data_IF_505657388815
#
_entry.id   IF_505657388815
#
_cell.length_a   1.000
_cell.length_b   1.000
_cell.length_c   1.000
_cell.angle_alpha   90.00
_cell.angle_beta   90.00
_cell.angle_gamma   90.00
#
_symmetry.space_group_name_H-M   'P 1'
#
loop_
_entity.id
_entity.type
_entity.pdbx_description
1 polymer ?
#
# COMPACT_ATOMS: atom_id res chain seq x y z
N UNK A 1 -27.91 -6.87 8.77
CA UNK A 1 -28.03 -5.24 7.34
C UNK A 1 -27.69 -4.29 8.45
N UNK A 2 -26.09 -4.28 8.32
CA UNK A 2 -24.95 -3.22 8.70
C UNK A 2 -24.92 -2.80 7.28
N UNK A 3 -24.96 -1.19 7.56
CA UNK A 3 -24.37 -0.67 6.75
C UNK A 3 -22.55 -0.15 6.36
N UNK A 4 -21.75 -0.46 5.17
CA UNK A 4 -20.77 -0.01 4.75
C UNK A 4 -20.91 1.55 4.93
N UNK A 5 -19.96 2.29 5.28
CA UNK A 5 -19.53 3.61 5.62
C UNK A 5 -18.11 3.60 4.98
N UNK A 6 -17.60 2.95 3.72
CA UNK A 6 -16.47 3.67 3.29
C UNK A 6 -16.62 5.16 3.57
N UNK A 7 -15.72 5.99 4.02
CA UNK A 7 -15.03 6.69 3.80
C UNK A 7 -13.86 6.64 2.85
N UNK A 8 -14.17 6.81 1.61
CA UNK A 8 -13.45 7.03 0.32
C UNK A 8 -12.89 9.07 0.38
N UNK A 9 -11.81 8.98 0.33
CA UNK A 9 -11.24 10.47 -0.01
C UNK A 9 -10.25 10.97 -1.62
N UNK A 10 -11.42 10.75 -2.38
CA UNK A 10 -10.79 10.96 -3.57
C UNK A 10 -9.89 12.19 -3.13
N UNK A 11 -9.34 12.16 -3.97
CA UNK A 11 -8.33 13.85 -4.15
C UNK A 11 -7.41 13.42 -5.73
N UNK A 12 -7.74 14.14 -6.61
CA UNK A 12 -6.91 13.91 -7.50
C UNK A 12 -5.55 14.40 -8.13
N UNK A 13 -4.84 13.67 -8.75
CA UNK A 13 -3.37 13.68 -9.53
C UNK A 13 -2.53 14.08 -9.05
N UNK A 14 -1.20 13.34 -9.74
CA UNK A 14 -0.08 13.40 -9.59
C UNK A 14 1.22 13.65 -8.68
N UNK A 15 1.52 12.16 -8.65
CA UNK A 15 3.01 12.00 -7.55
C UNK A 15 2.87 11.81 -6.43
N UNK A 16 3.30 10.25 -6.06
CA UNK A 16 3.31 9.80 -4.90
C UNK A 16 2.15 10.49 -3.97
N UNK A 17 0.92 9.07 -4.25
CA UNK A 17 0.12 9.45 -3.26
C UNK A 17 0.99 7.56 -1.70
N UNK A 18 1.08 8.41 -0.81
CA UNK A 18 1.22 7.49 0.22
C UNK A 18 -0.38 7.36 0.60
N UNK A 19 -0.61 5.93 0.64
CA UNK A 19 -2.06 5.50 0.76
C UNK A 19 -1.89 5.33 2.31
N UNK A 20 -2.34 6.39 3.14
CA UNK A 20 -2.38 6.71 4.48
C UNK A 20 -3.83 5.56 5.07
N UNK A 21 -3.83 4.10 4.90
CA UNK A 21 -4.77 3.36 5.50
C UNK A 21 -5.17 3.46 6.74
N UNK A 22 -5.76 4.41 7.72
CA UNK A 22 -5.86 4.37 8.62
C UNK A 22 -7.01 3.10 8.79
N UNK A 23 -6.63 1.64 9.68
CA UNK A 23 -7.66 1.10 10.18
C UNK A 23 -8.85 1.48 10.87
N UNK A 24 -9.96 1.82 11.11
CA UNK A 24 -10.84 2.24 11.93
C UNK A 24 -11.30 1.13 13.34
N UNK A 25 -11.14 -0.26 12.44
CA UNK A 25 -11.45 -1.54 13.43
C UNK A 25 -10.78 -1.19 14.75
N UNK A 26 -9.39 -0.65 15.18
CA UNK A 26 -8.29 -1.47 15.72
C UNK A 26 -7.82 0.17 16.67
N UNK A 27 -8.82 1.05 17.35
CA UNK A 27 -8.62 2.28 18.06
C UNK A 27 -8.77 1.67 19.59
N UNK A 28 -9.12 0.34 20.06
CA UNK A 28 -9.74 0.33 21.21
C UNK A 28 -9.17 -1.38 22.08
N UNK A 29 -8.44 -1.89 21.09
CA UNK A 29 -7.65 -3.21 22.13
C UNK A 29 -6.16 -2.92 22.05
N UNK A 30 -5.66 -3.39 23.25
CA UNK A 30 -4.35 -3.41 23.53
C UNK A 30 -3.68 -4.41 22.26
N UNK A 31 -3.20 -3.95 21.48
CA UNK A 31 -2.18 -5.08 20.02
C UNK A 31 -1.51 -5.85 20.50
N UNK A 32 -0.78 -6.52 21.12
CA UNK A 32 0.75 -7.01 21.47
C UNK A 32 0.82 -8.06 20.58
N UNK A 33 -0.10 -8.75 19.65
CA UNK A 33 0.27 -9.61 18.87
C UNK A 33 -0.27 -9.26 17.51
N UNK A 34 -0.28 -8.57 16.62
CA UNK A 34 -0.60 -7.39 15.38
C UNK A 34 -0.07 -8.69 14.31
N UNK A 35 -0.13 -9.21 13.79
CA UNK A 35 0.72 -10.13 12.85
C UNK A 35 0.85 -9.39 11.44
N UNK A 36 1.86 -8.35 11.41
CA UNK A 36 2.03 -7.54 10.30
C UNK A 36 2.20 -8.04 8.84
N UNK A 37 2.65 -9.90 9.11
CA UNK A 37 2.88 -9.73 7.72
C UNK A 37 1.84 -10.04 7.32
N UNK A 38 0.59 -10.76 8.06
CA UNK A 38 -1.03 -10.88 7.61
C UNK A 38 -1.62 -9.51 7.03
N UNK A 39 -1.20 -8.37 7.16
CA UNK A 39 -1.80 -7.15 7.17
C UNK A 39 -0.87 -6.97 5.61
N UNK A 40 0.26 -6.80 5.61
CA UNK A 40 0.79 -6.21 4.06
C UNK A 40 0.42 -7.54 3.34
N UNK A 41 0.09 -8.72 3.57
CA UNK A 41 0.14 -9.41 2.97
C UNK A 41 -1.19 -9.38 1.56
N UNK A 42 -2.57 -9.33 2.80
CA UNK A 42 -3.55 -8.70 2.37
C UNK A 42 -3.42 -7.77 1.08
N UNK A 43 -3.04 -6.70 1.55
CA UNK A 43 -2.57 -5.44 0.73
C UNK A 43 -2.09 -5.68 -0.57
N UNK A 44 -1.26 -6.66 -0.48
CA UNK A 44 -0.71 -7.14 -1.90
C UNK A 44 -1.47 -8.06 -2.70
N UNK A 45 -2.39 -9.04 -2.08
CA UNK A 45 -3.00 -9.49 -2.81
C UNK A 45 -4.09 -8.64 -3.67
N UNK A 46 -4.46 -7.81 -2.70
CA UNK A 46 -5.68 -6.67 -3.72
C UNK A 46 -4.70 -5.99 -4.45
N UNK A 47 -4.18 -5.32 -3.98
CA UNK A 47 -2.98 -4.66 -5.68
C UNK A 47 -2.65 -5.80 -6.61
N UNK A 48 -2.57 -7.22 -6.27
CA UNK A 48 -2.19 -7.92 -7.81
C UNK A 48 -3.39 -7.94 -8.15
N UNK A 49 -4.83 -8.22 -7.33
CA UNK A 49 -6.17 -9.02 -7.92
C UNK A 49 -6.37 -7.12 -9.21
N UNK A 50 -6.05 -6.17 -8.32
CA UNK A 50 -6.25 -4.88 -9.25
C UNK A 50 -5.80 -5.07 -10.71
N UNK A 51 -4.15 -5.01 -10.40
CA UNK A 51 -3.50 -5.10 -11.69
C UNK A 51 -3.73 -6.46 -12.70
N UNK A 52 -3.88 -7.34 -12.33
CA UNK A 52 -5.06 -8.52 -13.43
C UNK A 52 -5.93 -7.77 -13.66
N UNK A 53 -7.02 -7.29 -13.17
CA UNK A 53 -8.00 -6.59 -13.69
C UNK A 53 -8.14 -5.56 -14.93
N UNK A 54 -7.10 -4.34 -14.69
CA UNK A 54 -6.15 -3.73 -15.44
C UNK A 54 -5.74 -4.09 -16.73
N UNK A 55 -5.08 -5.48 -16.66
CA UNK A 55 -4.10 -6.20 -17.56
C UNK A 55 -5.53 -6.89 -18.85
N UNK A 56 -6.57 -7.32 -18.13
CA UNK A 56 -7.31 -7.93 -18.57
C UNK A 56 -8.39 -7.02 -19.10
N UNK A 57 -8.50 -5.51 -18.99
CA UNK A 57 -9.74 -4.76 -19.42
C UNK A 57 -8.77 -4.17 -20.56
N UNK A 58 -7.28 -3.62 -20.70
CA UNK A 58 -6.69 -3.55 -21.91
C UNK A 58 -6.70 -4.54 -22.83
N UNK A 59 -6.49 -6.03 -22.54
CA UNK A 59 -6.63 -7.04 -23.18
C UNK A 59 -7.79 -6.91 -24.26
N UNK A 60 -9.21 -6.76 -23.55
CA UNK A 60 -10.35 -6.42 -23.98
C UNK A 60 -10.22 -5.36 -24.94
N UNK A 61 -9.80 -4.28 -24.74
CA UNK A 61 -9.57 -3.09 -25.47
C UNK A 61 -9.11 -3.18 -26.53
N UNK A 62 -7.36 -3.76 -26.46
CA UNK A 62 -6.78 -4.05 -27.38
C UNK A 62 -7.45 -4.65 -28.64
N UNK A 63 -8.26 -6.31 -27.99
CA UNK A 63 -8.48 -7.00 -29.29
C UNK A 63 -9.56 -6.37 -29.77
N UNK A 64 -10.98 -5.95 -29.22
CA UNK A 64 -12.15 -4.40 -29.85
C UNK A 64 -11.10 -3.65 -30.89
N UNK A 65 -10.07 -2.87 -30.61
CA UNK A 65 -9.27 -1.70 -32.04
C UNK A 65 -9.25 -2.90 -32.56
N UNK A 66 -8.63 -4.21 -32.36
CA UNK A 66 -7.72 -4.65 -33.73
C UNK A 66 -9.12 -5.11 -34.66
N UNK A 67 -10.22 -5.71 -34.17
CA UNK A 67 -11.12 -5.93 -34.94
C UNK A 67 -11.62 -4.86 -35.64
N UNK A 68 -11.91 -3.57 -35.12
CA UNK A 68 -12.75 -2.51 -35.41
C UNK A 68 -11.50 -2.40 -37.31
N UNK A 69 -10.70 -2.84 -37.07
CA UNK A 69 -9.29 -2.00 -37.78
C UNK A 69 -9.82 -3.14 -39.18
N UNK A 70 -10.15 -4.45 -38.79
CA UNK A 70 -9.94 -5.53 -39.94
C UNK A 70 -11.21 -5.21 -40.23
N UNK A 71 -12.53 -4.54 -39.84
CA UNK A 71 -13.55 -4.50 -40.40
C UNK A 71 -13.21 -3.66 -41.40
N UNK A 72 -12.78 -2.37 -40.80
CA UNK A 72 -12.37 -0.92 -41.56
C UNK A 72 -11.97 -1.40 -42.92
N UNK A 73 -10.50 -2.36 -43.10
CA UNK A 73 -9.82 -2.48 -44.28
C UNK A 73 -11.09 -3.34 -44.93
N UNK A 74 -12.07 -4.34 -44.70
CA UNK A 74 -12.61 -5.45 -45.43
C UNK A 74 -13.94 -3.87 -45.76
N UNK A 75 -14.49 -3.23 -44.87
CA UNK A 75 -15.38 -2.04 -45.57
C UNK A 75 -14.34 -1.12 -46.79
N UNK A 76 -13.21 -0.59 -46.80
CA UNK A 76 -12.75 -0.24 -48.10
C UNK A 76 -12.81 -1.36 -49.48
N UNK A 77 -12.65 -2.44 -48.58
CA UNK A 77 -12.32 -3.07 -50.35
C UNK A 77 -13.88 -3.60 -50.76
N UNK A 78 -15.17 -3.72 -49.72
CA UNK A 78 -16.34 -3.81 -50.56
C UNK A 78 -17.13 -2.97 -50.95
N UNK A 79 -16.30 -1.63 -50.52
CA UNK A 79 -16.81 -0.17 -51.45
C UNK A 79 -16.34 -0.12 -52.75
N UNK A 80 -16.06 -1.03 -53.23
CA UNK A 80 -15.64 -0.92 -54.90
C UNK A 80 -16.51 -1.57 -55.62
N UNK A 81 -17.34 -2.68 -54.93
CA UNK A 81 -18.65 -3.56 -55.38
C UNK A 81 -19.73 -3.12 -54.91
N UNK A 82 -20.47 -2.32 -55.50
CA UNK A 82 -22.13 -1.98 -55.25
C UNK A 82 -22.49 -2.76 -54.35
N UNK A 83 -22.98 -2.51 -52.56
CA UNK A 83 -23.59 -3.13 -52.40
C UNK A 83 -24.47 -2.37 -51.33
N UNK A 84 -25.76 -2.79 -50.57
CA UNK A 84 -26.65 -1.67 -49.96
C UNK A 84 -26.13 -1.49 -48.42
N UNK A 85 -26.81 0.22 -47.86
CA UNK A 85 -26.22 0.72 -46.87
C UNK A 85 -26.90 -0.32 -45.50
N UNK A 86 -27.68 -0.83 -45.65
CA UNK A 86 -28.71 -1.32 -44.55
C UNK A 86 -28.29 -2.67 -43.70
N UNK A 87 -27.37 -3.49 -44.43
CA UNK A 87 -26.96 -4.85 -44.33
C UNK A 87 -25.90 -4.63 -43.39
N UNK A 88 -24.85 -3.48 -43.20
CA UNK A 88 -23.81 -3.07 -42.65
C UNK A 88 -23.98 -3.59 -41.12
N UNK A 89 -25.11 -2.44 -40.47
CA UNK A 89 -25.34 -1.55 -39.56
C UNK A 89 -26.21 -3.28 -38.33
N UNK A 90 -26.61 -4.19 -39.20
CA UNK A 90 -27.08 -5.32 -38.50
C UNK A 90 -25.99 -6.56 -38.65
N UNK A 91 -24.44 -6.57 -39.61
CA UNK A 91 -24.24 -7.40 -39.48
C UNK A 91 -22.76 -7.31 -38.30
N UNK A 92 -22.67 -5.53 -37.82
CA UNK A 92 -21.78 -5.18 -36.75
C UNK A 92 -22.11 -5.89 -35.77
N UNK A 93 -23.68 -5.97 -35.20
CA UNK A 93 -24.12 -6.62 -33.67
C UNK A 93 -24.23 -7.86 -33.78
N UNK A 94 -24.22 -8.69 -34.09
CA UNK A 94 -24.31 -9.92 -34.52
C UNK A 94 -22.57 -10.89 -34.60
N UNK A 95 -21.56 -10.41 -34.79
CA UNK A 95 -20.73 -10.95 -34.44
C UNK A 95 -20.36 -11.17 -32.96
N UNK A 96 -21.03 -12.10 -32.33
CA UNK A 96 -20.51 -12.08 -31.05
C UNK A 96 -19.15 -13.11 -31.74
N UNK A 97 -18.15 -11.92 -31.51
CA UNK A 97 -16.87 -12.97 -31.12
C UNK A 97 -16.87 -13.64 -29.76
N UNK A 98 -16.74 -14.99 -29.67
CA UNK A 98 -16.68 -15.56 -28.10
C UNK A 98 -14.88 -15.18 -27.58
N UNK A 99 -14.80 -14.07 -27.40
CA UNK A 99 -13.37 -13.48 -27.23
C UNK A 99 -12.94 -14.65 -25.79
N UNK A 100 -12.20 -15.39 -26.18
CA UNK A 100 -11.75 -16.38 -25.04
C UNK A 100 -10.68 -15.17 -24.33
N UNK A 101 -11.48 -14.82 -23.40
CA UNK A 101 -10.51 -13.73 -22.06
C UNK A 101 -10.49 -14.97 -21.28
N UNK A 102 -9.36 -15.09 -20.11
CA UNK A 102 -9.33 -15.94 -19.39
C UNK A 102 -9.68 -15.26 -17.69
N UNK A 103 -10.60 -16.19 -17.21
CA UNK A 103 -11.23 -15.56 -16.35
C UNK A 103 -10.06 -15.16 -15.03
N UNK A 104 -10.16 -14.61 -14.71
CA UNK A 104 -9.40 -13.98 -13.38
C UNK A 104 -9.72 -14.75 -12.05
N UNK A 105 -8.14 -15.17 -11.30
CA UNK A 105 -8.40 -15.99 -10.59
C UNK A 105 -9.39 -15.03 -9.08
N UNK A 106 -9.90 -16.62 -8.48
CA UNK A 106 -10.39 -15.74 -7.46
C UNK A 106 -9.67 -15.13 -6.11
N UNK A 107 -9.62 -13.55 -4.93
CA UNK A 107 -8.48 -13.58 -4.99
C UNK A 107 -8.12 -14.12 -3.47
N UNK A 108 -8.24 -15.26 -3.10
CA UNK A 108 -7.81 -16.75 -2.42
C UNK A 108 -6.77 -17.23 -2.59
N UNK A 109 -7.16 -17.27 -4.21
CA UNK A 109 -6.04 -18.66 -4.94
C UNK A 109 -5.05 -17.26 -5.12
N UNK A 110 -4.67 -16.01 -4.63
CA UNK A 110 -3.75 -15.36 -5.28
C UNK A 110 -1.99 -15.62 -3.79
N UNK A 111 -1.45 -16.60 -4.10
CA UNK A 111 -0.44 -16.78 -3.34
C UNK A 111 1.02 -15.40 -3.46
N UNK A 112 0.67 -15.11 -2.10
CA UNK A 112 2.06 -13.80 -2.13
C UNK A 112 2.83 -14.70 -0.92
N UNK A 113 4.28 -14.72 -1.47
CA UNK A 113 5.45 -15.48 -0.42
C UNK A 113 5.56 -13.90 0.10
N UNK A 114 6.01 -14.42 2.16
CA UNK A 114 6.49 -13.39 2.86
C UNK A 114 7.82 -12.65 2.52
N UNK A 115 8.95 -12.98 1.68
CA UNK A 115 9.90 -12.09 0.97
C UNK A 115 8.85 -11.53 -0.05
N UNK A 116 8.14 -11.44 -0.50
CA UNK A 116 7.44 -10.43 -1.58
C UNK A 116 6.77 -9.34 -0.67
N UNK A 117 6.45 -9.37 0.84
CA UNK A 117 5.95 -8.60 1.52
C UNK A 117 6.53 -7.95 2.48
N UNK A 118 8.07 -8.50 3.33
CA UNK A 118 8.37 -7.91 3.65
C UNK A 118 10.37 -7.95 2.87
N UNK A 119 10.63 -7.27 2.90
CA UNK A 119 12.44 -7.28 2.76
C UNK A 119 12.62 -8.09 4.13
N UNK A 120 13.08 -9.60 4.42
CA UNK A 120 13.90 -10.43 5.29
C UNK A 120 15.06 -10.31 5.40
N UNK A 121 15.96 -8.54 5.17
CA UNK A 121 16.91 -8.11 6.12
C UNK A 121 16.56 -8.38 7.57
N UNK A 122 17.34 -8.79 8.30
CA UNK A 122 17.08 -8.95 10.19
C UNK A 122 17.22 -7.75 10.17
N UNK A 123 16.06 -7.85 11.25
CA UNK A 123 15.32 -7.27 11.91
C UNK A 123 16.08 -6.45 13.36
N UNK A 124 16.14 -4.92 13.55
CA UNK A 124 17.17 -4.63 14.66
C UNK A 124 15.83 -3.62 15.48
N UNK A 125 15.86 -4.03 16.32
CA UNK A 125 15.19 -3.13 18.11
C UNK A 125 16.21 -2.09 18.14
N UNK A 126 15.20 -0.92 18.50
CA UNK A 126 15.97 0.68 18.76
C UNK A 126 14.70 0.93 19.93
N UNK A 127 15.82 1.13 21.32
CA UNK A 127 14.86 1.55 22.08
C UNK A 127 15.29 3.07 22.77
N UNK A 128 14.41 3.40 22.87
CA UNK A 128 14.21 4.97 22.79
C UNK A 128 13.94 5.12 24.31
N UNK A 129 14.64 5.79 25.53
CA UNK A 129 13.93 6.29 26.63
C UNK A 129 14.57 7.23 27.28
N UNK A 130 13.94 8.20 28.19
CA UNK A 130 14.82 9.11 29.33
C UNK A 130 15.67 8.70 29.87
N UNK A 131 17.18 8.92 29.99
CA UNK A 131 17.70 8.53 30.98
C UNK A 131 17.94 9.33 32.50
N UNK A 132 17.00 10.59 32.53
CA UNK A 132 17.23 11.16 33.99
C UNK A 132 15.81 11.12 34.73
N UNK A 133 14.94 11.02 33.81
CA UNK A 133 13.35 10.30 34.67
C UNK A 133 12.94 8.98 33.88
N UNK A 134 11.92 8.87 34.82
CA UNK A 134 10.76 7.88 34.49
C UNK A 134 10.10 8.19 33.70
N UNK A 135 10.39 9.12 32.94
CA UNK A 135 8.98 9.65 31.73
C UNK A 135 9.65 10.10 30.35
N UNK A 136 8.76 9.56 29.59
CA UNK A 136 9.55 10.20 28.25
C UNK A 136 8.42 11.96 28.15
N UNK A 137 9.17 12.93 27.99
CA UNK A 137 8.77 13.99 27.38
C UNK A 137 7.28 14.20 26.80
N UNK A 138 6.13 14.86 27.39
CA UNK A 138 4.69 15.04 26.34
C UNK A 138 5.02 15.24 24.74
N UNK A 139 4.07 14.36 24.16
CA UNK A 139 4.55 14.62 22.83
C UNK A 139 5.62 14.31 21.93
N UNK A 140 6.75 13.34 23.01
CA UNK A 140 7.30 12.60 21.98
C UNK A 140 6.96 11.85 20.98
N UNK A 141 6.49 10.62 21.33
CA UNK A 141 5.84 9.53 20.17
C UNK A 141 5.34 10.30 19.36
N UNK A 142 4.00 11.40 19.27
CA UNK A 142 3.50 11.90 18.15
C UNK A 142 4.73 12.42 17.24
N UNK A 143 5.66 13.34 18.30
CA UNK A 143 6.96 13.99 17.54
C UNK A 143 7.63 12.85 16.34
N UNK A 144 8.25 11.98 17.16
CA UNK A 144 8.87 10.65 16.30
C UNK A 144 8.34 9.92 15.45
N UNK A 145 7.09 9.92 15.37
CA UNK A 145 5.81 9.73 14.06
C UNK A 145 5.84 11.00 12.79
N UNK A 146 6.03 11.98 13.19
CA UNK A 146 6.14 12.81 12.35
C UNK A 146 7.39 12.86 11.66
N UNK A 147 8.94 12.50 12.57
CA UNK A 147 9.92 12.68 12.09
C UNK A 147 10.31 11.60 11.04
N UNK A 148 9.56 10.39 11.30
CA UNK A 148 9.51 9.13 10.25
C UNK A 148 8.90 8.85 9.59
N UNK A 149 7.83 9.98 9.14
CA UNK A 149 6.52 10.41 8.26
C UNK A 149 7.25 9.94 6.96
N UNK A 150 8.40 10.61 6.50
CA UNK A 150 8.97 10.67 4.89
C UNK A 150 9.36 9.77 4.53
N UNK A 151 9.59 8.41 5.84
CA UNK A 151 10.01 6.92 5.06
C UNK A 151 9.02 6.04 5.11
N UNK A 152 7.85 6.45 5.31
CA UNK A 152 6.76 5.41 5.57
C UNK A 152 5.96 5.49 3.80
N UNK A 153 5.78 4.83 3.09
CA UNK A 153 5.27 4.81 1.89
C UNK A 153 3.62 3.73 2.34
N UNK A 154 3.64 3.59 3.01
CA UNK A 154 2.39 2.50 3.69
C UNK A 154 2.70 2.89 5.02
N UNK A 155 1.67 3.16 5.52
CA UNK A 155 1.30 3.11 7.67
C UNK A 155 -0.07 3.35 8.06
N UNK A 156 -0.03 2.67 9.38
CA UNK A 156 -1.16 1.59 9.87
C UNK A 156 -1.15 2.14 11.65
N UNK A 157 -1.77 3.21 12.10
CA UNK A 157 -1.64 3.63 13.40
C UNK A 157 -2.42 2.98 14.40
N UNK A 158 -2.28 2.72 15.49
CA UNK A 158 -2.97 1.90 16.62
C UNK A 158 -2.73 2.37 17.35
N UNK A 159 -3.65 2.12 18.65
CA UNK A 159 -3.10 3.29 19.96
C UNK A 159 -1.45 3.57 20.55
N UNK A 160 -0.84 2.02 20.65
CA UNK A 160 -0.09 2.39 21.19
C UNK A 160 1.25 1.77 20.34
N UNK A 161 0.99 1.20 18.87
CA UNK A 161 1.71 0.65 18.06
C UNK A 161 1.46 1.48 16.57
N UNK A 162 2.39 1.88 16.07
CA UNK A 162 2.62 2.04 14.38
C UNK A 162 3.16 1.38 13.73
N UNK A 163 2.47 0.62 12.65
CA UNK A 163 3.21 -0.10 11.43
C UNK A 163 3.45 0.83 10.08
N UNK A 164 4.52 0.22 9.97
CA UNK A 164 4.79 1.04 8.58
C UNK A 164 5.78 0.75 7.33
N UNK A 165 5.38 0.53 6.48
CA UNK A 165 7.03 -0.19 5.49
C UNK A 165 7.14 1.16 4.23
N UNK A 166 8.47 1.14 4.55
CA UNK A 166 8.64 1.70 3.31
C UNK A 166 8.44 1.50 1.36
N UNK A 167 9.57 1.99 0.40
CA UNK A 167 8.51 1.89 -1.10
C UNK A 167 9.58 0.79 -1.39
N UNK A 168 10.74 0.57 -0.68
CA UNK A 168 11.59 -0.89 -0.66
C UNK A 168 10.90 -2.09 -0.12
N UNK A 169 9.91 -1.87 0.81
CA UNK A 169 9.08 -3.09 1.63
C UNK A 169 9.75 -3.34 2.79
N UNK A 170 10.81 -2.14 3.56
CA UNK A 170 11.46 -2.31 4.59
C UNK A 170 10.21 -2.05 5.50
N UNK A 171 10.63 -3.20 7.10
CA UNK A 171 9.32 -2.83 8.07
C UNK A 171 10.18 -1.42 8.90
N UNK A 172 9.42 -0.51 9.51
CA UNK A 172 9.51 0.51 10.64
C UNK A 172 7.89 -0.10 11.74
N UNK A 173 8.06 -0.72 12.44
CA UNK A 173 7.75 -0.91 13.47
C UNK A 173 7.83 -0.24 15.01
N UNK A 174 6.86 0.46 15.28
CA UNK A 174 7.12 1.77 16.87
C UNK A 174 6.08 1.13 17.59
N UNK A 175 6.67 0.85 18.98
CA UNK A 175 5.41 0.35 19.60
C UNK A 175 5.57 1.79 21.36
N UNK A 176 5.12 1.90 22.00
CA UNK A 176 4.68 2.76 22.79
C UNK A 176 4.22 2.22 24.19
N UNK A 177 5.20 2.19 25.17
CA UNK A 177 4.99 1.61 26.53
C UNK A 177 4.63 2.27 27.62
N UNK A 178 2.99 2.83 27.97
CA UNK A 178 2.83 4.19 29.00
C UNK A 178 3.55 3.90 29.97
N UNK A 179 3.17 2.25 30.89
CA UNK A 179 3.93 2.10 31.70
C UNK A 179 5.24 1.88 31.87
N UNK A 180 6.24 1.78 30.91
CA UNK A 180 7.83 1.66 31.30
C UNK A 180 8.05 3.02 30.70
N UNK A 181 8.20 3.98 29.99
CA UNK A 181 8.18 5.07 29.17
C UNK A 181 9.67 4.76 28.22
N UNK A 182 8.92 3.95 27.50
CA UNK A 182 10.46 3.54 26.63
C UNK A 182 9.02 3.49 25.54
N UNK A 183 10.11 3.79 24.37
CA UNK A 183 9.27 3.44 22.89
C UNK A 183 10.45 2.68 22.10
N UNK A 184 9.74 1.37 21.95
CA UNK A 184 10.52 0.41 20.95
C UNK A 184 10.09 0.64 19.58
N UNK A 185 11.45 0.42 18.33
CA UNK A 185 11.58 0.80 17.18
C UNK A 185 12.05 -0.41 16.28
N UNK A 186 11.28 -1.00 15.87
CA UNK A 186 11.71 -2.22 15.51
C UNK A 186 11.95 -2.21 13.56
N UNK A 187 13.31 -1.84 13.31
CA UNK A 187 13.67 -1.92 12.00
C UNK A 187 14.01 -2.52 11.13
N UNK A 188 13.85 -2.56 9.69
CA UNK A 188 15.25 -3.52 8.93
C UNK A 188 16.02 -2.92 9.12
N UNK A 189 17.51 -3.77 9.33
CA UNK A 189 19.11 -3.66 9.11
C UNK A 189 19.69 -2.30 8.23
N UNK A 190 18.78 -2.08 6.96
CA UNK A 190 19.56 -1.21 6.15
C UNK A 190 18.83 0.22 6.26
N UNK A 191 17.65 0.43 7.33
CA UNK A 191 17.07 1.37 7.68
C UNK A 191 17.79 2.03 9.20
N UNK A 192 18.98 1.23 9.41
CA UNK A 192 19.55 1.57 10.94
C UNK A 192 20.04 3.38 11.01
N UNK A 193 20.82 3.07 10.41
CA UNK A 193 21.86 4.34 10.40
C UNK A 193 20.82 6.06 9.82
N UNK A 194 20.07 5.61 8.75
CA UNK A 194 19.41 6.53 8.27
C UNK A 194 18.19 7.05 9.50
N UNK A 195 17.34 5.94 10.22
CA UNK A 195 16.58 6.50 11.22
C UNK A 195 17.44 7.03 13.17
N UNK A 196 19.03 6.17 12.74
CA UNK A 196 19.48 6.97 13.97
C UNK A 196 19.98 8.14 13.63
N UNK A 197 20.31 8.55 12.44
CA UNK A 197 20.15 10.32 12.24
C UNK A 197 19.12 11.06 12.00
N UNK A 198 17.79 10.69 11.96
CA UNK A 198 16.52 11.37 11.79
C UNK A 198 15.97 11.28 13.27
N UNK A 199 16.52 10.33 14.02
CA UNK A 199 15.94 11.26 15.57
C UNK A 199 17.38 11.79 15.99
N UNK A 200 18.33 11.78 15.82
CA UNK A 200 19.47 12.81 16.57
C UNK A 200 18.99 14.15 15.73
N UNK A 201 19.38 14.01 14.71
CA UNK A 201 18.95 15.17 13.92
C UNK A 201 17.33 16.29 14.38
N UNK A 202 16.22 15.34 14.05
CA UNK A 202 15.14 16.26 13.94
C UNK A 202 14.32 15.84 15.74
N UNK A 203 14.65 14.58 15.89
CA UNK A 203 13.94 14.55 17.40
C UNK A 203 14.74 14.95 18.35
N UNK A 204 15.74 14.63 18.72
CA UNK A 204 16.99 15.08 19.96
C UNK A 204 17.07 16.26 19.92
N UNK A 205 17.55 17.02 18.90
CA UNK A 205 16.74 18.28 19.06
C UNK A 205 16.21 19.27 19.25
N UNK A 206 14.71 18.99 19.30
CA UNK A 206 14.30 19.39 19.65
C UNK A 206 14.04 19.32 21.44
N UNK A 207 14.39 18.54 21.77
CA UNK A 207 14.15 18.31 23.41
C UNK A 207 15.45 18.32 23.64
N UNK A 208 15.54 18.95 24.78
CA UNK A 208 17.01 19.17 25.93
C UNK A 208 17.62 17.69 25.68
N UNK A 209 19.28 17.82 24.42
CA UNK A 209 19.54 16.55 24.11
C UNK A 209 20.15 15.42 25.42
N UNK A 210 20.54 16.31 26.55
CA UNK A 210 20.81 15.50 27.79
C UNK A 210 19.75 14.38 28.11
N UNK A 211 18.63 14.44 28.02
CA UNK A 211 17.47 13.58 28.48
C UNK A 211 17.54 12.44 27.65
N UNK A 212 16.80 12.63 26.53
CA UNK A 212 16.88 11.07 25.75
C UNK A 212 18.10 10.44 25.07
N UNK A 213 18.32 8.97 25.27
CA UNK A 213 18.97 8.23 24.58
C UNK A 213 18.67 6.65 24.07
N UNK A 214 19.37 6.57 23.62
CA UNK A 214 18.98 5.40 21.96
C UNK A 214 19.67 4.07 22.56
N UNK A 215 19.30 3.03 22.57
CA UNK A 215 19.75 1.34 22.89
C UNK A 215 19.39 0.34 21.93
N UNK A 216 20.34 -0.37 21.36
CA UNK A 216 20.26 -1.41 19.97
C UNK A 216 20.60 -2.61 20.21
#
# INVERSE_FOLDING_TARGET
MLFFLSFFFLLLDREFTTSCFVCPWLMNENCSTIDYIGYFKTLEVERKYEYLQRERVRRIKQQQLWFQMDNKENIQNENSSQMNPISLLQKEFQQNISIAIPDLPAMDQIQILDSQVINQDPIRVIKIFNENSNTLPNGLYERLLICLHPLFHERLDYYNVTLGRTIDKNLIKTERFDKENQIYLTISNGLLERIKNILIQNLFSYYSTKQLRIET
#
